data_IF_238454192978
#
_entry.id   IF_238454192978
#
_cell.length_a   1.000
_cell.length_b   1.000
_cell.length_c   1.000
_cell.angle_alpha   90.00
_cell.angle_beta   90.00
_cell.angle_gamma   90.00
#
_symmetry.space_group_name_H-M   'P 1'
#
loop_
_entity.id
_entity.type
_entity.pdbx_description
1 polymer ?
#
# COMPACT_ATOMS: atom_id res chain seq x y z
N UNK A 1 -0.24 -3.10 6.85
CA UNK A 1 -1.58 -3.09 7.09
C UNK A 1 -2.22 -4.09 5.81
N UNK A 2 -3.45 -4.63 6.51
CA UNK A 2 -4.43 -5.98 5.59
C UNK A 2 -5.33 -5.01 6.20
N UNK A 3 -6.32 -4.86 4.52
CA UNK A 3 -7.68 -4.23 4.15
C UNK A 3 -8.27 -5.48 4.22
N UNK A 4 -9.30 -5.26 4.60
CA UNK A 4 -10.60 -6.54 4.46
C UNK A 4 -11.75 -5.71 4.46
N UNK A 5 -12.47 -6.28 3.56
CA UNK A 5 -13.81 -5.96 4.23
C UNK A 5 -15.03 -7.37 4.67
N UNK A 6 -16.13 -6.91 4.70
CA UNK A 6 -17.04 -7.97 5.84
C UNK A 6 -17.53 -9.29 5.22
N UNK A 7 -16.99 -9.41 3.95
CA UNK A 7 -17.65 -10.62 3.32
C UNK A 7 -16.06 -11.79 3.27
N UNK A 8 -15.03 -11.08 3.45
CA UNK A 8 -13.43 -11.69 3.62
C UNK A 8 -13.42 -11.84 4.70
N UNK A 9 -13.56 -11.10 6.13
CA UNK A 9 -13.29 -11.58 7.03
C UNK A 9 -14.18 -12.08 7.55
N UNK A 10 -15.77 -12.19 7.39
CA UNK A 10 -16.52 -13.56 7.93
C UNK A 10 -16.57 -14.76 7.13
N UNK A 11 -15.94 -14.95 6.27
CA UNK A 11 -16.45 -16.37 5.38
C UNK A 11 -15.19 -17.39 5.98
N UNK A 12 -15.44 -17.90 5.74
CA UNK A 12 -14.77 -19.49 5.95
C UNK A 12 -14.11 -20.21 4.47
N UNK A 13 -12.69 -19.60 4.17
CA UNK A 13 -12.02 -20.31 3.29
C UNK A 13 -11.34 -22.25 3.08
N UNK A 14 -11.95 -22.98 2.56
CA UNK A 14 -10.71 -23.86 2.40
C UNK A 14 -9.77 -23.71 1.96
N UNK A 15 -8.66 -23.71 2.37
CA UNK A 15 -6.95 -23.60 1.79
C UNK A 15 -6.05 -24.42 2.25
N UNK A 16 -5.53 -25.00 1.46
CA UNK A 16 -3.90 -25.28 1.74
C UNK A 16 -3.30 -24.89 3.30
N UNK A 17 -2.83 -26.35 4.09
CA UNK A 17 -2.07 -25.85 5.24
C UNK A 17 -1.05 -24.17 5.27
N UNK A 18 -1.33 -23.50 5.68
CA UNK A 18 0.01 -22.07 6.11
C UNK A 18 1.24 -22.59 6.00
N UNK A 19 1.97 -22.40 5.02
CA UNK A 19 3.54 -22.47 5.75
C UNK A 19 3.96 -21.86 6.40
N UNK A 20 4.84 -22.41 7.24
CA UNK A 20 5.36 -21.78 8.47
C UNK A 20 6.70 -22.17 8.95
N UNK A 21 7.71 -20.82 8.66
CA UNK A 21 9.39 -21.06 9.02
C UNK A 21 9.35 -20.47 10.48
N UNK A 22 10.11 -21.43 11.42
CA UNK A 22 10.21 -20.45 12.54
C UNK A 22 11.93 -19.42 11.95
N UNK A 23 12.51 -19.98 11.34
CA UNK A 23 13.65 -19.48 11.31
C UNK A 23 13.34 -18.10 10.18
N UNK A 24 12.29 -17.86 9.73
CA UNK A 24 12.22 -16.65 9.49
C UNK A 24 12.14 -15.20 10.11
N UNK A 25 13.16 -14.55 9.44
CA UNK A 25 13.19 -13.21 10.17
C UNK A 25 12.50 -11.76 9.19
N UNK A 26 11.40 -11.24 10.04
CA UNK A 26 11.00 -10.11 9.13
C UNK A 26 11.68 -8.85 9.38
N UNK A 27 12.10 -8.45 8.10
CA UNK A 27 12.44 -6.95 7.53
C UNK A 27 12.08 -6.03 8.85
N UNK A 28 12.52 -5.18 8.86
CA UNK A 28 11.80 -4.24 9.88
C UNK A 28 12.10 -2.58 9.28
N UNK A 29 12.61 -2.40 8.21
CA UNK A 29 13.08 -1.99 7.57
C UNK A 29 13.89 -1.36 8.28
N UNK A 30 14.01 0.48 8.26
CA UNK A 30 15.26 1.61 8.46
C UNK A 30 14.93 1.66 10.50
N UNK A 31 15.85 0.57 10.82
CA UNK A 31 15.79 0.62 12.52
C UNK A 31 17.38 1.04 12.69
N UNK A 32 17.07 2.02 13.50
CA UNK A 32 18.70 2.82 13.91
C UNK A 32 19.09 2.07 15.18
N UNK A 33 20.23 1.64 15.10
CA UNK A 33 20.84 0.75 16.40
C UNK A 33 21.49 1.99 17.46
N UNK A 34 21.89 1.16 18.89
CA UNK A 34 22.29 2.03 19.73
C UNK A 34 23.67 2.56 19.06
N UNK A 35 24.71 2.04 18.65
CA UNK A 35 25.78 2.07 18.29
C UNK A 35 25.91 3.18 16.56
N UNK A 36 24.84 3.07 16.43
CA UNK A 36 24.90 4.71 15.22
C UNK A 36 24.39 5.81 16.01
N UNK A 37 23.54 5.57 16.94
CA UNK A 37 23.40 6.64 18.12
C UNK A 37 24.19 7.08 18.79
N UNK A 38 25.43 6.64 18.95
CA UNK A 38 26.54 7.13 19.81
C UNK A 38 27.32 7.31 19.03
N UNK A 39 27.65 6.90 17.72
CA UNK A 39 28.00 7.43 16.24
C UNK A 39 27.87 8.74 16.27
N UNK A 40 26.57 9.57 16.74
CA UNK A 40 26.20 10.80 16.09
C UNK A 40 25.64 10.69 14.90
N UNK A 41 24.76 9.75 14.31
CA UNK A 41 24.01 9.71 13.41
C UNK A 41 22.90 10.51 13.79
N UNK A 42 22.21 11.68 13.28
CA UNK A 42 20.78 12.37 13.17
C UNK A 42 20.02 11.66 13.52
N UNK A 43 19.20 11.54 14.19
CA UNK A 43 17.84 10.73 14.28
C UNK A 43 16.90 12.08 14.75
N UNK A 44 15.93 11.51 13.70
CA UNK A 44 14.47 12.16 13.50
C UNK A 44 13.47 11.47 13.29
N UNK A 45 11.99 11.43 14.06
CA UNK A 45 11.24 10.45 13.14
C UNK A 45 10.79 10.29 12.29
N UNK A 46 10.50 12.15 11.65
CA UNK A 46 10.37 11.90 10.52
C UNK A 46 11.23 12.48 9.12
N UNK A 47 13.05 12.56 9.81
CA UNK A 47 13.50 12.87 9.16
C UNK A 47 13.70 11.85 8.14
N UNK A 48 13.66 12.40 6.84
CA UNK A 48 14.00 11.57 5.28
C UNK A 48 15.41 11.91 5.37
N UNK A 49 16.41 10.76 5.26
CA UNK A 49 17.35 10.91 5.03
C UNK A 49 18.37 10.48 3.65
N UNK A 50 17.19 10.09 3.36
CA UNK A 50 17.43 9.67 1.44
C UNK A 50 17.19 9.83 0.60
N UNK A 51 15.92 10.25 1.15
CA UNK A 51 14.82 10.58 -0.17
C UNK A 51 13.78 9.77 -0.63
N UNK A 52 13.52 8.61 0.10
CA UNK A 52 12.75 8.08 -0.05
C UNK A 52 11.15 8.00 0.37
N UNK A 53 11.07 8.98 1.43
CA UNK A 53 10.10 9.64 2.32
C UNK A 53 10.39 8.47 3.31
N UNK A 54 10.98 7.49 3.88
CA UNK A 54 10.80 6.43 4.40
C UNK A 54 11.80 6.76 6.21
N UNK A 55 11.83 7.31 7.10
CA UNK A 55 12.24 8.22 8.63
C UNK A 55 12.38 6.75 8.91
N UNK A 56 14.15 6.77 9.13
CA UNK A 56 14.48 6.14 10.43
C UNK A 56 13.16 6.03 11.91
N UNK A 57 13.65 5.02 12.51
CA UNK A 57 12.85 4.52 14.20
C UNK A 57 13.90 3.61 14.74
N UNK A 58 13.57 4.28 15.85
CA UNK A 58 13.79 3.26 17.19
C UNK A 58 12.88 2.33 17.96
N UNK A 59 13.40 1.68 18.52
CA UNK A 59 12.55 0.57 19.68
C UNK A 59 12.83 0.95 21.09
N UNK A 60 11.68 1.22 21.72
CA UNK A 60 11.91 1.78 23.56
C UNK A 60 13.21 0.63 23.99
N UNK A 61 13.83 1.25 24.71
CA UNK A 61 15.27 0.87 25.25
C UNK A 61 16.66 0.54 24.13
N UNK A 62 16.29 1.22 23.11
CA UNK A 62 17.66 1.25 21.92
C UNK A 62 18.49 1.97 22.61
N UNK A 63 18.56 2.84 23.38
CA UNK A 63 19.67 3.81 23.99
C UNK A 63 19.01 4.90 25.09
N UNK A 64 19.77 4.47 26.25
CA UNK A 64 19.15 5.40 27.22
C UNK A 64 19.25 6.79 27.21
N UNK A 65 19.57 7.39 26.73
CA UNK A 65 19.40 8.61 26.69
C UNK A 65 19.35 9.48 25.29
N UNK A 66 19.22 8.66 24.00
CA UNK A 66 19.55 8.76 22.75
C UNK A 66 18.08 7.93 22.03
N UNK A 67 17.96 8.90 20.61
CA UNK A 67 16.72 8.18 20.03
C UNK A 67 15.44 7.88 20.46
N UNK A 68 14.67 8.39 21.83
CA UNK A 68 13.66 8.92 22.51
C UNK A 68 12.78 9.70 21.38
N UNK A 69 11.33 9.78 21.43
CA UNK A 69 10.65 10.35 20.85
C UNK A 69 9.67 10.60 21.56
N UNK A 70 8.76 11.67 21.32
CA UNK A 70 7.05 11.82 21.75
C UNK A 70 6.48 12.60 20.78
N UNK A 71 5.33 12.22 20.51
CA UNK A 71 4.59 12.74 19.66
C UNK A 71 3.30 13.02 20.40
N UNK A 72 2.46 14.04 19.93
CA UNK A 72 1.04 14.30 20.39
C UNK A 72 0.53 15.41 18.93
N UNK A 73 -0.59 15.66 19.18
CA UNK A 73 -1.02 16.68 18.23
C UNK A 73 -1.36 16.23 16.83
N UNK A 74 -1.49 17.09 15.44
CA UNK A 74 -1.68 16.72 14.09
C UNK A 74 -0.64 16.91 13.67
N UNK A 75 0.06 18.31 14.16
CA UNK A 75 1.50 19.10 13.11
C UNK A 75 2.88 18.61 14.13
N UNK A 76 3.91 18.14 13.52
CA UNK A 76 4.92 18.21 14.31
C UNK A 76 5.97 18.28 12.97
N UNK A 77 7.21 18.75 13.38
CA UNK A 77 8.45 19.15 12.79
C UNK A 77 9.11 17.30 12.66
N UNK A 78 10.18 17.65 11.95
CA UNK A 78 11.09 16.21 11.07
C UNK A 78 11.72 15.58 12.13
N UNK A 79 11.85 16.37 13.52
CA UNK A 79 12.34 15.32 14.95
C UNK A 79 11.17 15.13 15.80
N UNK A 80 9.94 15.18 15.48
CA UNK A 80 9.16 14.80 16.24
C UNK A 80 8.32 15.73 16.96
N UNK A 81 9.18 17.20 16.99
CA UNK A 81 8.13 18.52 17.65
C UNK A 81 6.93 18.88 17.83
N UNK A 82 6.15 19.19 18.12
CA UNK A 82 4.95 19.67 17.87
C UNK A 82 5.70 21.11 17.52
N UNK A 83 4.49 21.53 16.46
CA UNK A 83 4.91 22.84 15.77
C UNK A 83 3.76 22.98 15.21
N UNK A 84 3.12 24.39 15.04
CA UNK A 84 2.33 25.06 14.28
C UNK A 84 2.65 26.09 12.83
N UNK A 85 4.00 25.53 12.58
CA UNK A 85 4.51 26.06 11.51
C UNK A 85 4.13 25.13 10.21
N UNK A 86 3.54 26.30 9.21
CA UNK A 86 3.17 25.77 8.41
C UNK A 86 3.98 25.21 7.55
N UNK A 87 4.98 25.77 7.10
CA UNK A 87 6.80 25.04 6.24
C UNK A 87 6.54 23.56 6.71
N UNK A 88 7.01 23.42 8.13
CA UNK A 88 7.37 22.22 8.98
C UNK A 88 6.19 21.27 8.39
N UNK A 89 4.92 21.23 8.21
CA UNK A 89 3.28 20.86 7.96
C UNK A 89 3.29 20.36 6.68
N UNK A 90 4.30 20.84 5.83
CA UNK A 90 4.20 20.85 4.23
C UNK A 90 5.10 20.18 4.28
N UNK A 91 6.48 19.96 4.37
CA UNK A 91 7.98 18.98 4.89
C UNK A 91 6.72 17.78 4.91
N UNK A 92 6.77 17.27 6.36
CA UNK A 92 6.09 16.25 6.37
C UNK A 92 4.69 15.74 5.30
N UNK A 93 4.04 16.44 5.02
CA UNK A 93 3.36 15.92 4.19
C UNK A 93 3.53 15.20 2.61
N UNK A 94 4.43 16.61 2.37
CA UNK A 94 5.87 16.16 1.06
C UNK A 94 6.29 15.28 1.40
N UNK A 95 6.67 14.34 2.21
CA UNK A 95 7.98 13.38 3.02
C UNK A 95 6.95 12.21 2.18
N UNK A 96 5.50 12.22 3.43
CA UNK A 96 4.72 11.21 3.24
C UNK A 96 4.03 10.90 1.58
N UNK A 97 3.85 11.76 0.96
CA UNK A 97 3.63 11.60 -0.51
C UNK A 97 4.79 10.54 -1.26
N UNK A 98 6.22 11.10 -1.14
CA UNK A 98 7.41 10.48 -1.40
C UNK A 98 7.21 9.00 -0.90
N UNK A 99 7.00 8.42 0.58
CA UNK A 99 6.48 7.48 0.91
C UNK A 99 5.69 7.04 0.35
N UNK A 100 4.37 7.08 -0.09
CA UNK A 100 3.53 6.61 -1.03
C UNK A 100 4.34 6.36 -2.55
N UNK A 101 5.11 7.22 -3.02
CA UNK A 101 5.80 6.49 -4.00
C UNK A 101 6.95 5.40 -4.02
N UNK A 102 7.50 6.02 -3.08
CA UNK A 102 8.17 4.31 -2.70
C UNK A 102 7.64 3.06 -2.43
N UNK A 103 6.53 3.02 -1.65
CA UNK A 103 5.68 1.70 -1.30
C UNK A 103 5.13 0.95 -2.55
N UNK A 104 4.58 1.69 -3.53
CA UNK A 104 4.25 1.46 -4.94
C UNK A 104 5.06 -0.09 -5.64
N UNK A 105 6.41 0.56 -5.37
CA UNK A 105 7.15 -0.50 -5.42
C UNK A 105 7.24 -2.21 -4.76
N UNK A 106 6.48 -1.81 -3.46
CA UNK A 106 6.87 -3.13 -2.07
C UNK A 106 5.59 -3.35 -1.93
N UNK A 107 4.66 -3.07 -2.53
CA UNK A 107 2.89 -4.15 -2.19
C UNK A 107 2.47 -4.69 -3.59
N UNK A 108 2.01 -5.53 -3.36
CA UNK A 108 1.42 -6.57 -4.39
C UNK A 108 0.93 -6.01 -5.83
N UNK A 109 1.42 -5.96 -6.67
CA UNK A 109 0.74 -5.75 -8.16
C UNK A 109 -0.43 -6.41 -8.50
N UNK A 110 -1.05 -5.66 -9.28
CA UNK A 110 -1.94 -6.27 -9.89
C UNK A 110 -2.19 -7.52 -10.69
N UNK A 111 -3.63 -7.84 -10.50
CA UNK A 111 -3.63 -9.02 -11.55
C UNK A 111 -4.20 -8.63 -12.70
N UNK A 112 -3.39 -8.74 -13.94
CA UNK A 112 -4.05 -8.46 -15.13
C UNK A 112 -4.00 -9.80 -16.38
N UNK A 113 -5.72 -9.90 -16.88
CA UNK A 113 -5.69 -11.48 -17.48
C UNK A 113 -6.08 -10.52 -18.79
N UNK A 114 -5.66 -11.22 -19.90
CA UNK A 114 -5.81 -10.01 -21.30
C UNK A 114 -7.21 -10.98 -21.82
N UNK A 115 -7.95 -10.49 -22.41
CA UNK A 115 -9.46 -11.01 -23.20
C UNK A 115 -9.26 -12.35 -23.91
N UNK A 116 -9.55 -13.14 -24.58
CA UNK A 116 -9.66 -13.77 -25.56
C UNK A 116 -9.49 -13.68 -27.03
N UNK A 117 -10.20 -12.70 -27.00
CA UNK A 117 -10.31 -11.74 -28.46
C UNK A 117 -9.79 -10.35 -28.00
N UNK A 118 -9.21 -9.88 -29.34
CA UNK A 118 -8.93 -8.11 -28.17
C UNK A 118 -10.14 -7.34 -28.61
N UNK A 119 -10.05 -6.19 -27.41
CA UNK A 119 -10.80 -5.33 -26.84
C UNK A 119 -10.29 -4.15 -26.34
N UNK A 120 -11.13 -3.11 -26.65
CA UNK A 120 -10.52 -1.93 -26.50
C UNK A 120 -11.59 -1.59 -24.77
N UNK A 121 -12.22 -2.71 -24.18
CA UNK A 121 -12.77 -2.90 -22.96
C UNK A 121 -12.16 -3.52 -21.81
N UNK A 122 -12.40 -2.71 -20.98
CA UNK A 122 -11.69 -3.44 -19.60
C UNK A 122 -12.27 -3.43 -18.49
N UNK A 123 -12.46 -4.35 -17.23
CA UNK A 123 -13.06 -3.89 -16.30
C UNK A 123 -11.78 -4.22 -14.78
N UNK A 124 -12.37 -3.39 -13.98
CA UNK A 124 -11.36 -3.10 -12.55
C UNK A 124 -12.27 -3.53 -11.81
N UNK A 125 -11.74 -4.99 -10.50
CA UNK A 125 -12.11 -4.71 -9.15
C UNK A 125 -11.00 -4.94 -7.97
N UNK A 126 -11.32 -5.10 -7.17
CA UNK A 126 -10.97 -6.08 -5.91
C UNK A 126 -11.66 -6.33 -4.50
N UNK A 127 -11.44 -7.12 -3.81
CA UNK A 127 -11.62 -7.88 -2.83
C UNK A 127 -12.66 -8.66 -2.66
N UNK A 128 -13.49 -8.94 -1.93
CA UNK A 128 -14.54 -9.98 -2.51
C UNK A 128 -15.46 -10.29 -3.60
N UNK A 129 -15.40 -8.99 -4.39
CA UNK A 129 -15.87 -8.71 -5.69
C UNK A 129 -15.70 -10.09 -5.98
N UNK A 130 -14.07 -10.98 -6.12
CA UNK A 130 -13.61 -11.46 -6.83
C UNK A 130 -14.25 -12.90 -7.48
N UNK A 131 -15.00 -13.59 -6.57
CA UNK A 131 -16.04 -14.85 -6.98
C UNK A 131 -17.01 -14.33 -7.83
N UNK A 132 -17.74 -13.36 -7.89
CA UNK A 132 -18.73 -12.56 -8.27
C UNK A 132 -18.28 -12.50 -9.98
N UNK A 133 -17.30 -11.75 -9.52
CA UNK A 133 -16.47 -11.59 -10.75
C UNK A 133 -16.21 -12.67 -12.08
N UNK A 134 -15.61 -13.66 -11.65
CA UNK A 134 -15.23 -14.78 -11.80
C UNK A 134 -16.51 -15.11 -12.61
N UNK A 135 -17.23 -15.75 -12.14
CA UNK A 135 -18.70 -16.11 -12.84
C UNK A 135 -19.62 -15.38 -14.19
N UNK A 136 -19.69 -13.67 -13.77
CA UNK A 136 -20.30 -12.92 -14.37
C UNK A 136 -18.85 -12.53 -15.57
N UNK A 137 -17.71 -12.56 -15.59
CA UNK A 137 -16.79 -12.47 -16.92
C UNK A 137 -17.36 -13.93 -17.53
N UNK A 138 -16.98 -14.94 -17.46
CA UNK A 138 -17.61 -16.06 -17.97
C UNK A 138 -19.06 -16.10 -18.54
N UNK A 139 -19.75 -15.30 -17.87
CA UNK A 139 -21.31 -15.22 -18.58
C UNK A 139 -21.22 -14.26 -19.81
N UNK A 140 -20.29 -13.53 -19.48
CA UNK A 140 -20.28 -12.17 -20.95
C UNK A 140 -19.71 -12.74 -21.79
N UNK A 141 -18.38 -13.98 -21.64
CA UNK A 141 -17.78 -14.23 -22.26
C UNK A 141 -18.62 -15.38 -23.42
N UNK A 142 -19.05 -15.79 -22.83
CA UNK A 142 -20.53 -16.86 -23.65
C UNK A 142 -21.16 -15.88 -24.69
N UNK A 143 -21.91 -15.02 -23.59
CA UNK A 143 -22.19 -13.82 -24.58
C UNK A 143 -21.69 -13.20 -25.76
N UNK A 144 -20.16 -13.54 -25.81
CA UNK A 144 -19.26 -13.19 -26.68
C UNK A 144 -19.29 -11.33 -26.54
N UNK A 145 -19.23 -11.22 -25.51
CA UNK A 145 -18.60 -9.67 -24.72
C UNK A 145 -16.91 -10.36 -23.86
N UNK A 146 -16.05 -9.43 -24.72
CA UNK A 146 -14.68 -9.84 -24.38
C UNK A 146 -13.91 -8.36 -23.17
N UNK A 147 -13.82 -8.79 -22.58
CA UNK A 147 -13.04 -7.79 -21.45
C UNK A 147 -11.32 -7.61 -20.85
N UNK A 148 -11.03 -7.11 -21.12
CA UNK A 148 -9.52 -6.94 -20.54
C UNK A 148 -9.84 -6.93 -18.92
N UNK A 149 -8.33 -7.63 -18.15
CA UNK A 149 -9.81 -7.99 -16.72
C UNK A 149 -7.85 -7.17 -15.76
N UNK A 150 -8.62 -6.47 -14.70
CA UNK A 150 -7.95 -6.08 -13.98
C UNK A 150 -8.16 -6.57 -12.26
N UNK A 151 -7.47 -7.14 -11.79
CA UNK A 151 -7.79 -7.20 -9.96
C UNK A 151 -6.95 -6.56 -9.18
N UNK A 152 -7.39 -4.98 -8.52
CA UNK A 152 -6.24 -4.24 -7.76
C UNK A 152 -6.35 -5.56 -6.65
N UNK A 153 -5.36 -5.08 -5.97
CA UNK A 153 -4.67 -5.89 -4.54
C UNK A 153 -4.11 -5.32 -3.43
N UNK A 154 -3.85 -3.87 -3.99
CA UNK A 154 -3.09 -3.22 -2.52
C UNK A 154 -2.87 -2.05 -3.11
N UNK A 155 -3.05 -0.86 -2.04
CA UNK A 155 -2.79 0.42 -2.00
C UNK A 155 -1.25 0.93 -1.68
N UNK A 156 -0.37 1.75 -2.46
CA UNK A 156 -1.08 2.68 -3.22
C UNK A 156 -0.82 2.12 -4.15
N UNK A 157 -1.82 2.54 -5.60
CA UNK A 157 -1.94 1.75 -6.68
C UNK A 157 -0.46 1.90 -7.30
N UNK A 158 -0.15 0.41 -7.88
CA UNK A 158 1.09 0.45 -8.53
C UNK A 158 0.90 1.26 -10.35
N UNK A 159 2.17 1.31 -11.08
CA UNK A 159 2.02 2.11 -12.15
C UNK A 159 0.92 1.61 -13.49
N UNK A 160 1.26 0.27 -12.69
CA UNK A 160 0.47 -0.64 -14.20
C UNK A 160 -1.15 -0.52 -13.88
N UNK A 161 -1.86 0.18 -13.00
CA UNK A 161 -2.88 0.16 -12.85
C UNK A 161 -3.33 1.89 -13.72
N UNK A 162 -2.83 3.00 -14.03
CA UNK A 162 -2.79 3.73 -14.05
C UNK A 162 -2.64 3.48 -15.75
N UNK A 163 -1.41 2.78 -16.26
CA UNK A 163 -1.15 2.17 -17.78
C UNK A 163 -2.19 1.70 -18.18
N UNK A 164 -3.04 0.22 -17.02
CA UNK A 164 -3.71 -0.42 -18.02
C UNK A 164 -5.28 0.85 -18.16
N UNK A 165 -5.78 1.54 -16.96
CA UNK A 165 -6.52 2.25 -17.29
C UNK A 165 -6.21 3.40 -18.78
N UNK A 166 -5.02 3.80 -19.08
CA UNK A 166 -4.92 4.49 -20.36
C UNK A 166 -4.75 3.77 -21.63
N UNK A 167 -4.70 2.29 -21.47
CA UNK A 167 -4.82 1.30 -22.96
C UNK A 167 -6.13 0.90 -22.93
N UNK A 168 -6.79 1.74 -22.01
CA UNK A 168 -8.66 1.32 -22.97
C UNK A 168 -9.37 2.44 -22.91
N UNK A 169 -10.16 2.10 -24.02
CA UNK A 169 -11.20 3.68 -24.04
C UNK A 169 -12.53 3.52 -23.45
N UNK A 170 -12.85 2.30 -22.85
CA UNK A 170 -13.87 2.42 -21.96
C UNK A 170 -13.11 1.22 -20.34
N UNK A 171 -13.51 1.68 -19.33
CA UNK A 171 -13.00 0.84 -18.31
C UNK A 171 -14.03 0.70 -17.49
N UNK A 172 -14.50 -0.22 -17.06
CA UNK A 172 -15.95 -0.87 -16.12
C UNK A 172 -14.64 -1.12 -14.72
N UNK A 173 -15.40 -0.05 -13.54
CA UNK A 173 -15.13 -0.17 -12.39
C UNK A 173 -16.11 -0.69 -11.15
N UNK A 174 -15.70 -2.21 -10.84
CA UNK A 174 -17.00 -2.72 -9.71
C UNK A 174 -16.50 -2.81 -8.96
N UNK A 175 -17.17 -1.76 -8.05
CA UNK A 175 -17.15 -1.14 -6.47
C UNK A 175 -18.48 -1.92 -5.54
N UNK A 176 -17.96 -2.24 -4.36
CA UNK A 176 -19.40 -2.64 -3.38
C UNK A 176 -19.66 -1.29 -2.76
N UNK A 177 -18.41 -0.13 -1.92
CA UNK A 177 -18.80 0.98 -1.42
C UNK A 177 -20.00 1.43 -1.82
N UNK A 178 -20.68 1.83 -1.33
CA UNK A 178 -22.13 3.13 -1.99
C UNK A 178 -21.08 4.68 -2.77
N UNK A 179 -20.38 4.65 -2.18
CA UNK A 179 -19.32 5.75 -2.35
C UNK A 179 -18.35 6.18 -3.23
N UNK A 180 -17.89 4.65 -3.74
CA UNK A 180 -17.22 4.28 -4.81
C UNK A 180 -15.63 4.99 -4.30
N UNK A 181 -15.31 4.72 -3.36
CA UNK A 181 -13.86 5.00 -2.75
C UNK A 181 -12.41 4.85 -3.48
N UNK A 182 -12.96 3.59 -4.55
CA UNK A 182 -11.60 3.69 -5.72
C UNK A 182 -11.14 4.10 -6.85
#
# INVERSE_FOLDING_TARGET
FVMLDLDIGMQDWLTAPFAWDDAHRMDRGKVMTAAELEAGRDFGRYLDVDGDGIPFRTYPGTHPTKGSFFTRGTSKDRYARYTEEGPAYVDNMQRLLRKFETAKARVPAPVITKAVKPTKSAVVWFGSTSAAMAESLAALELDGIHLDQMRIRAFPFADAVAEFVAAHEHVFVVEQNRDAQM
#
